data_IF_024725567704
#
_entry.id   IF_024725567704
#
_cell.length_a   1.000
_cell.length_b   1.000
_cell.length_c   1.000
_cell.angle_alpha   90.00
_cell.angle_beta   90.00
_cell.angle_gamma   90.00
#
_symmetry.space_group_name_H-M   'P 1'
#
loop_
_entity.id
_entity.type
_entity.pdbx_description
1 polymer ?
#
# COMPACT_ATOMS: atom_id res chain seq x y z
N UNK A 1 47.33 -33.58 14.00
CA UNK A 1 46.69 -33.58 13.30
C UNK A 1 45.18 -32.54 13.37
N UNK A 2 45.03 -31.82 13.69
CA UNK A 2 43.67 -31.15 14.27
C UNK A 2 43.29 -30.57 12.63
N UNK A 3 41.93 -30.97 12.29
CA UNK A 3 41.06 -30.39 11.49
C UNK A 3 40.47 -29.79 11.92
N UNK A 4 40.51 -28.41 11.12
CA UNK A 4 39.66 -26.84 11.47
C UNK A 4 38.86 -27.25 10.36
N UNK A 5 37.34 -27.50 11.12
CA UNK A 5 36.12 -27.77 10.20
C UNK A 5 35.90 -26.01 10.77
N UNK A 6 35.70 -25.77 9.17
CA UNK A 6 35.26 -24.29 8.43
C UNK A 6 33.64 -24.53 8.26
N UNK A 7 33.01 -23.87 8.95
CA UNK A 7 31.60 -23.87 8.79
C UNK A 7 31.41 -23.00 7.72
N UNK A 8 30.23 -23.52 6.88
CA UNK A 8 30.33 -22.42 5.76
C UNK A 8 29.12 -21.31 6.09
N UNK A 9 29.89 -19.83 6.06
CA UNK A 9 29.43 -18.91 6.25
C UNK A 9 28.28 -18.90 5.02
N UNK A 10 26.91 -19.09 5.51
CA UNK A 10 26.01 -18.68 4.52
C UNK A 10 25.60 -17.15 4.13
N UNK A 11 26.25 -16.63 3.32
CA UNK A 11 25.74 -15.59 3.04
C UNK A 11 24.84 -15.03 1.94
N UNK A 12 23.90 -15.26 2.47
CA UNK A 12 22.63 -15.17 1.36
C UNK A 12 22.33 -13.66 1.34
N UNK A 13 22.76 -13.07 0.15
CA UNK A 13 22.37 -11.48 0.05
C UNK A 13 20.86 -11.48 0.35
N UNK A 14 20.39 -12.11 0.56
CA UNK A 14 17.88 -11.80 0.67
C UNK A 14 18.51 -12.15 2.58
N UNK A 15 18.93 -12.60 3.23
CA UNK A 15 18.68 -12.71 5.00
C UNK A 15 18.99 -11.32 5.18
N UNK A 16 19.68 -9.98 4.98
CA UNK A 16 19.56 -8.93 5.21
C UNK A 16 18.43 -8.11 4.94
N UNK A 17 17.38 -8.15 3.73
CA UNK A 17 16.34 -7.66 3.63
C UNK A 17 15.63 -8.29 4.83
N UNK A 18 14.03 -7.45 4.39
CA UNK A 18 12.71 -7.28 4.95
C UNK A 18 13.15 -7.35 6.61
N UNK A 19 13.43 -6.48 6.72
CA UNK A 19 14.54 -6.35 8.57
C UNK A 19 14.99 -7.87 8.98
N UNK A 20 15.68 -8.46 8.05
CA UNK A 20 15.77 -9.55 8.94
C UNK A 20 14.93 -10.97 9.32
N UNK A 21 13.95 -10.60 8.95
CA UNK A 21 12.28 -11.45 9.50
C UNK A 21 13.13 -12.94 8.92
N UNK A 22 12.48 -14.20 9.83
CA UNK A 22 12.27 -15.39 9.24
C UNK A 22 11.16 -15.47 8.04
N UNK A 23 11.22 -15.65 6.84
CA UNK A 23 10.15 -15.16 5.84
C UNK A 23 8.81 -16.46 5.98
N UNK A 24 7.71 -15.67 6.20
CA UNK A 24 6.32 -16.40 6.69
C UNK A 24 6.33 -17.43 5.92
N UNK A 25 4.91 -18.29 6.32
CA UNK A 25 4.79 -19.67 5.30
C UNK A 25 3.17 -18.96 4.62
N UNK A 26 2.46 -19.74 4.75
CA UNK A 26 1.01 -20.23 3.67
C UNK A 26 0.02 -19.24 5.05
N UNK A 27 0.59 -19.24 5.81
CA UNK A 27 -0.33 -17.99 7.46
C UNK A 27 -0.31 -17.27 7.62
N UNK A 28 -0.89 -16.23 7.31
CA UNK A 28 -0.12 -14.76 7.80
C UNK A 28 0.12 -14.84 8.78
N UNK A 29 1.52 -13.95 8.87
CA UNK A 29 1.85 -13.41 10.69
C UNK A 29 2.16 -12.36 10.33
N UNK A 30 2.25 -11.19 12.42
CA UNK A 30 2.46 -10.17 12.36
C UNK A 30 3.92 -9.70 11.88
N UNK A 31 4.37 -8.69 11.16
CA UNK A 31 5.44 -8.28 10.69
C UNK A 31 6.59 -7.58 11.46
N UNK A 32 7.63 -7.87 11.51
CA UNK A 32 8.31 -7.35 12.49
C UNK A 32 8.04 -7.19 14.05
N UNK A 33 7.46 -7.93 14.85
CA UNK A 33 6.55 -7.62 16.05
C UNK A 33 8.19 -6.72 17.03
N UNK A 34 7.43 -5.69 17.76
CA UNK A 34 8.28 -5.22 18.21
C UNK A 34 9.37 -4.34 18.22
N UNK A 35 9.47 -4.21 16.48
CA UNK A 35 10.37 -3.08 15.95
C UNK A 35 9.45 -2.36 14.99
N UNK A 36 8.32 -2.55 13.98
CA UNK A 36 7.41 -2.27 13.49
C UNK A 36 5.86 -2.23 14.19
N UNK A 37 5.61 -3.45 14.16
CA UNK A 37 4.50 -3.78 15.04
C UNK A 37 4.65 -3.77 16.29
N UNK A 38 3.60 -2.42 16.96
CA UNK A 38 4.20 -1.74 18.63
C UNK A 38 2.60 -2.24 19.41
N UNK A 39 2.65 -2.92 20.26
CA UNK A 39 1.15 -3.35 21.61
C UNK A 39 0.57 -1.71 21.57
N UNK A 40 1.53 -0.55 21.41
CA UNK A 40 0.60 0.60 21.92
C UNK A 40 0.28 1.85 20.90
N UNK A 41 0.20 1.01 19.51
CA UNK A 41 0.14 2.08 18.15
C UNK A 41 -0.45 1.00 17.59
N UNK A 42 -1.17 1.70 16.32
CA UNK A 42 -1.76 1.34 15.33
C UNK A 42 -0.94 1.39 14.24
N UNK A 43 -0.29 0.18 12.87
CA UNK A 43 0.82 0.39 11.68
C UNK A 43 -0.27 -0.39 10.76
N UNK A 44 -0.25 0.51 9.89
CA UNK A 44 -0.73 -0.09 8.11
C UNK A 44 -0.21 0.73 7.21
N UNK A 45 -0.76 0.52 5.85
CA UNK A 45 -0.16 0.28 4.85
C UNK A 45 1.22 0.64 4.46
N UNK A 46 1.67 -1.04 4.08
CA UNK A 46 3.39 -1.02 3.85
C UNK A 46 3.43 -1.11 2.42
N UNK A 47 4.54 -0.41 2.15
CA UNK A 47 5.63 -0.97 0.95
C UNK A 47 7.06 -0.71 0.97
N UNK A 48 7.90 -1.47 0.30
CA UNK A 48 8.88 -1.45 0.14
C UNK A 48 9.49 -1.05 -1.30
N UNK A 49 10.85 -0.70 -1.20
CA UNK A 49 11.60 -0.18 -2.32
C UNK A 49 11.90 -1.38 -2.83
N UNK A 50 12.02 -1.34 -4.30
CA UNK A 50 12.31 -2.39 -5.51
C UNK A 50 13.63 -3.48 -4.76
N UNK A 51 14.53 -2.56 -4.25
CA UNK A 51 15.58 -3.50 -3.81
C UNK A 51 15.72 -3.96 -2.68
N UNK A 52 14.58 -3.80 -1.73
CA UNK A 52 14.00 -4.11 -0.42
C UNK A 52 14.88 -3.62 0.39
N UNK A 53 15.72 -2.59 0.60
CA UNK A 53 16.34 -1.95 1.75
C UNK A 53 15.84 -0.76 1.74
N UNK A 54 14.63 -0.03 2.20
CA UNK A 54 13.99 1.04 2.50
C UNK A 54 12.15 0.10 2.66
N UNK A 55 12.20 0.35 3.87
CA UNK A 55 10.48 0.00 4.09
C UNK A 55 9.47 1.18 4.71
N UNK A 56 8.44 1.29 4.48
CA UNK A 56 7.77 3.09 4.59
C UNK A 56 6.68 1.95 5.05
N UNK A 57 5.68 3.07 5.90
CA UNK A 57 4.49 2.66 7.18
C UNK A 57 4.20 3.33 7.38
N UNK A 58 2.74 3.50 7.49
CA UNK A 58 1.60 4.32 8.04
C UNK A 58 1.55 4.11 9.66
N UNK A 59 1.65 5.10 10.38
CA UNK A 59 1.83 5.26 11.96
C UNK A 59 0.18 6.10 12.63
N UNK A 60 -0.77 5.35 12.72
CA UNK A 60 -1.46 6.05 14.05
C UNK A 60 -1.32 6.43 14.81
N UNK A 61 -1.47 7.96 15.16
CA UNK A 61 -1.71 8.74 16.30
C UNK A 61 -2.82 8.60 17.13
N UNK A 62 -3.02 9.48 18.05
CA UNK A 62 -4.54 10.29 18.62
C UNK A 62 -5.46 10.81 17.65
N UNK A 63 -5.16 11.13 16.88
CA UNK A 63 -5.80 12.31 16.27
C UNK A 63 -5.39 12.50 14.52
N UNK A 64 -4.40 12.14 14.67
CA UNK A 64 -3.86 11.90 13.09
C UNK A 64 -2.87 10.59 13.09
N UNK A 65 -2.57 10.56 11.34
CA UNK A 65 -1.36 9.80 10.90
C UNK A 65 0.09 9.92 9.88
N UNK A 66 1.11 9.16 10.55
CA UNK A 66 1.99 9.93 9.78
C UNK A 66 2.56 8.62 9.31
N UNK A 67 3.57 9.15 8.22
CA UNK A 67 3.70 8.22 7.28
C UNK A 67 5.61 8.57 8.24
N UNK A 68 6.14 6.98 8.47
CA UNK A 68 7.61 6.02 8.91
C UNK A 68 8.00 5.69 7.56
N UNK A 69 9.32 5.60 7.49
CA UNK A 69 10.01 4.86 7.26
C UNK A 69 11.56 4.06 7.58
N UNK A 70 12.22 2.82 7.84
CA UNK A 70 13.52 2.59 8.05
C UNK A 70 14.07 1.83 6.71
N UNK A 71 15.64 2.11 7.12
CA UNK A 71 16.28 1.66 5.87
C UNK A 71 17.61 0.92 6.08
N UNK A 72 17.93 0.12 5.84
CA UNK A 72 19.21 -1.46 5.26
C UNK A 72 20.07 0.13 5.18
N UNK A 73 21.23 0.05 6.42
CA UNK A 73 22.67 0.79 5.83
C UNK A 73 23.47 -0.02 6.34
N UNK A 74 24.32 -0.26 5.41
CA UNK A 74 25.43 -1.60 5.75
C UNK A 74 24.43 -2.92 5.84
N UNK A 75 24.81 -3.03 7.00
CA UNK A 75 23.76 -4.47 7.45
C UNK A 75 23.00 -4.69 8.71
N UNK A 76 22.71 -3.35 9.05
CA UNK A 76 22.01 -2.71 10.35
C UNK A 76 20.52 -1.90 9.45
N UNK A 77 19.45 -2.26 9.59
CA UNK A 77 18.14 -1.38 9.53
C UNK A 77 18.25 -0.20 10.72
N UNK A 78 17.60 0.74 10.11
CA UNK A 78 17.80 1.50 11.03
C UNK A 78 16.43 1.78 12.06
N UNK A 79 16.49 2.42 13.42
CA UNK A 79 15.25 3.07 14.08
C UNK A 79 14.37 3.56 12.96
N UNK A 80 12.84 2.81 13.12
CA UNK A 80 11.84 4.01 12.25
C UNK A 80 11.68 5.20 13.06
N UNK A 81 11.73 6.08 11.59
CA UNK A 81 11.55 7.64 12.30
C UNK A 81 10.56 8.41 10.82
N UNK A 82 9.33 9.12 11.75
CA UNK A 82 8.81 9.82 10.55
C UNK A 82 9.14 10.71 9.20
N UNK A 83 8.83 10.33 8.09
CA UNK A 83 9.67 11.01 7.15
C UNK A 83 8.49 11.85 6.58
N UNK A 84 7.08 11.66 6.62
CA UNK A 84 6.38 13.20 6.46
C UNK A 84 5.19 13.01 7.53
N UNK A 85 5.40 13.87 8.08
CA UNK A 85 3.99 14.52 9.59
C UNK A 85 4.34 15.93 9.72
N UNK A 86 3.18 16.43 10.27
CA UNK A 86 2.55 17.35 10.39
C UNK A 86 1.68 17.68 12.18
N UNK A 87 1.70 18.70 12.83
CA UNK A 87 0.92 19.07 13.71
C UNK A 87 0.06 19.10 13.76
N UNK A 88 -0.45 18.97 12.66
CA UNK A 88 -2.60 19.39 12.50
C UNK A 88 -2.90 18.76 11.26
N UNK A 89 -1.82 17.93 10.76
CA UNK A 89 -2.59 17.11 9.25
C UNK A 89 -1.85 15.87 9.40
N UNK A 90 -2.65 14.83 8.63
CA UNK A 90 -2.60 13.74 8.44
C UNK A 90 -1.69 13.01 7.32
N UNK A 91 -0.98 12.39 6.75
CA UNK A 91 -0.46 11.53 6.05
C UNK A 91 -0.53 10.05 6.12
N UNK A 92 -0.88 9.39 5.19
CA UNK A 92 -0.73 7.83 5.17
C UNK A 92 -0.70 7.77 3.80
N UNK A 93 -0.69 6.26 3.82
CA UNK A 93 -1.18 5.17 2.53
C UNK A 93 -0.19 5.48 1.40
N UNK A 94 1.37 5.80 1.75
CA UNK A 94 2.25 5.47 1.13
C UNK A 94 2.62 4.65 0.20
N UNK A 95 2.95 5.23 -1.08
CA UNK A 95 3.38 4.21 -2.01
C UNK A 95 4.31 4.61 -3.14
N UNK A 96 5.64 3.99 -3.68
CA UNK A 96 6.81 4.95 -4.19
C UNK A 96 6.13 4.61 -5.94
N UNK A 97 6.55 6.05 -6.69
CA UNK A 97 6.59 5.44 -7.84
C UNK A 97 7.33 4.54 -8.49
N UNK A 98 7.25 3.76 -10.05
CA UNK A 98 7.97 2.90 -10.40
C UNK A 98 9.74 3.04 -10.24
N UNK A 99 9.64 4.17 -10.72
CA UNK A 99 11.40 4.97 -10.47
C UNK A 99 11.45 4.94 -8.89
N UNK A 100 10.67 4.95 -8.00
CA UNK A 100 11.02 5.51 -6.74
C UNK A 100 11.71 6.80 -6.59
N UNK A 101 11.18 7.73 -7.16
CA UNK A 101 11.88 8.95 -7.57
C UNK A 101 10.69 9.92 -6.69
N UNK A 102 9.66 9.50 -6.35
CA UNK A 102 8.41 9.77 -5.54
C UNK A 102 7.72 9.06 -4.65
N UNK A 103 7.67 9.43 -3.62
CA UNK A 103 6.41 9.01 -3.07
C UNK A 103 5.36 9.51 -2.76
N UNK A 104 3.82 8.85 -3.13
CA UNK A 104 3.09 9.06 -3.15
C UNK A 104 2.27 8.98 -1.94
N UNK A 105 1.48 9.68 -1.43
CA UNK A 105 0.33 9.36 -0.12
C UNK A 105 -0.68 10.31 0.01
N UNK A 106 -1.43 9.61 0.68
CA UNK A 106 -2.68 10.37 1.36
C UNK A 106 -2.90 12.21 2.41
N UNK A 107 -2.98 12.84 1.88
CA UNK A 107 -3.37 13.99 2.91
C UNK A 107 -4.80 14.90 2.98
N UNK A 108 -4.93 15.29 4.08
CA UNK A 108 -6.02 15.79 4.43
C UNK A 108 -5.43 17.34 4.60
N UNK A 109 -4.59 18.03 4.15
CA UNK A 109 -3.51 19.21 4.57
C UNK A 109 -4.71 20.40 2.96
N UNK A 110 -4.32 21.19 3.22
CA UNK A 110 -5.46 22.32 2.53
C UNK A 110 -4.23 22.48 1.75
N UNK A 111 -4.85 23.20 0.54
CA UNK A 111 -3.56 23.46 -0.72
C UNK A 111 -2.57 24.27 -0.61
N UNK A 112 -2.70 25.40 0.44
CA UNK A 112 -2.07 26.33 0.67
C UNK A 112 -1.23 26.15 2.12
N UNK A 113 -1.54 25.13 2.49
CA UNK A 113 -1.19 24.41 3.96
C UNK A 113 -1.27 25.28 5.11
N UNK A 114 -2.16 25.66 5.06
CA UNK A 114 -3.40 26.74 6.29
C UNK A 114 -4.63 26.91 6.29
N UNK A 115 -4.81 26.66 7.91
CA UNK A 115 -6.39 26.79 7.85
C UNK A 115 -6.80 24.59 8.85
N UNK A 116 -8.27 24.94 8.62
CA UNK A 116 -8.60 23.67 9.20
C UNK A 116 -8.35 22.25 7.78
N UNK A 117 -7.82 20.86 8.63
CA UNK A 117 -7.73 20.05 7.72
C UNK A 117 -9.00 19.82 6.86
N UNK A 118 -9.26 19.07 5.90
CA UNK A 118 -10.02 19.16 4.53
C UNK A 118 -10.31 17.75 3.99
N UNK A 119 -11.32 17.31 2.78
CA UNK A 119 -11.06 15.83 2.58
C UNK A 119 -9.93 15.73 2.10
N UNK A 120 -9.08 14.20 2.04
CA UNK A 120 -7.74 14.03 1.70
C UNK A 120 -7.86 13.69 0.44
N UNK A 121 -6.63 14.28 -0.05
CA UNK A 121 -6.39 14.45 -1.62
C UNK A 121 -4.79 13.00 -1.32
N UNK A 122 -4.53 12.87 -3.19
CA UNK A 122 -3.25 12.64 -2.89
C UNK A 122 -2.52 13.85 -3.36
N UNK A 123 -1.10 13.29 -2.24
CA UNK A 123 0.12 14.17 -2.63
C UNK A 123 1.76 13.56 -2.59
N UNK A 124 2.52 14.30 -2.97
CA UNK A 124 3.51 13.63 -3.00
C UNK A 124 4.85 13.94 -2.76
N UNK A 125 6.25 13.47 -2.76
CA UNK A 125 7.19 14.15 -2.12
C UNK A 125 8.17 13.54 -2.87
N UNK A 126 9.03 14.21 -3.14
CA UNK A 126 10.22 14.23 -4.29
C UNK A 126 11.45 13.55 -3.59
N UNK A 127 11.64 12.54 -3.91
CA UNK A 127 13.62 11.72 -3.85
C UNK A 127 14.52 12.92 -3.44
N UNK A 128 14.74 12.99 -2.58
CA UNK A 128 16.63 14.06 -2.68
C UNK A 128 17.54 13.22 -1.95
N UNK A 129 18.73 13.88 -1.69
CA UNK A 129 20.09 13.20 -1.02
C UNK A 129 19.57 13.40 0.76
N UNK A 130 18.78 14.00 1.42
CA UNK A 130 18.23 13.68 2.76
C UNK A 130 17.32 12.94 2.78
N UNK A 131 16.69 12.31 2.04
CA UNK A 131 15.56 11.48 1.82
C UNK A 131 14.24 12.07 1.40
N UNK A 132 13.31 12.85 2.04
CA UNK A 132 12.02 12.74 0.97
C UNK A 132 11.94 14.44 1.26
N UNK A 133 11.61 15.09 0.18
CA UNK A 133 11.38 16.73 0.25
C UNK A 133 9.89 17.12 0.69
N UNK A 134 9.80 18.49 0.56
CA UNK A 134 8.39 18.58 1.02
C UNK A 134 6.85 18.31 0.41
N UNK A 135 5.65 18.11 0.62
CA UNK A 135 4.63 17.60 0.10
C UNK A 135 3.99 18.27 -0.64
N UNK A 136 4.06 17.39 -1.84
CA UNK A 136 3.48 18.66 -3.06
C UNK A 136 1.87 18.06 -3.56
N UNK A 137 1.29 18.54 -3.84
CA UNK A 137 -0.64 18.20 -4.41
C UNK A 137 -0.10 17.72 -5.47
N UNK A 138 -0.68 16.35 -5.40
CA UNK A 138 -0.59 15.41 -6.90
C UNK A 138 -1.71 16.65 -8.02
N UNK A 139 -2.79 17.72 -7.69
CA UNK A 139 -3.32 18.38 -8.74
C UNK A 139 -4.22 17.58 -9.44
N UNK A 140 -5.19 18.76 -9.85
CA UNK A 140 -6.49 18.74 -10.36
C UNK A 140 -7.35 17.42 -10.95
N UNK A 141 -6.11 16.93 -11.85
CA UNK A 141 -6.43 15.85 -12.77
C UNK A 141 -6.85 14.40 -11.53
N UNK A 142 -6.11 14.31 -11.03
CA UNK A 142 -5.86 12.76 -9.76
C UNK A 142 -6.43 13.26 -8.85
N UNK A 143 -6.94 14.71 -8.06
CA UNK A 143 -7.41 15.15 -6.90
C UNK A 143 -9.07 15.56 -7.71
N UNK A 144 -10.06 15.86 -6.61
CA UNK A 144 -11.69 16.10 -7.05
C UNK A 144 -12.28 16.84 -5.79
N UNK A 145 -13.18 17.28 -5.94
CA UNK A 145 -13.82 17.65 -4.81
C UNK A 145 -14.47 16.59 -3.94
N UNK A 146 -13.80 14.99 -3.72
CA UNK A 146 -14.16 14.18 -2.73
C UNK A 146 -13.09 14.01 -2.75
N UNK A 147 -13.21 12.96 -1.38
CA UNK A 147 -11.53 11.89 -0.83
C UNK A 147 -11.44 10.94 -1.69
N UNK A 148 -9.67 10.88 -1.91
CA UNK A 148 -9.04 9.87 -2.81
C UNK A 148 -8.09 9.43 -1.64
N UNK A 149 -8.08 8.22 -1.79
CA UNK A 149 -7.77 7.18 -1.02
C UNK A 149 -6.14 6.36 -1.94
N UNK A 150 -5.53 5.93 -1.29
CA UNK A 150 -4.59 4.57 -1.19
C UNK A 150 -4.04 4.45 -3.34
N UNK A 151 -2.86 4.77 -3.20
CA UNK A 151 -2.43 3.94 -4.79
C UNK A 151 -1.49 3.80 -4.77
N UNK A 152 -1.50 3.08 -5.78
CA UNK A 152 -0.56 1.67 -6.54
C UNK A 152 -0.39 2.13 -7.98
N UNK A 153 0.99 1.56 -8.52
CA UNK A 153 1.56 2.11 -9.76
C UNK A 153 1.71 0.58 -10.54
N UNK A 154 1.31 0.77 -11.92
CA UNK A 154 1.97 -0.39 -12.79
C UNK A 154 3.68 -0.07 -13.29
N UNK A 155 4.24 -0.92 -13.75
CA UNK A 155 5.76 -0.65 -14.32
C UNK A 155 5.56 0.67 -15.33
N UNK A 156 4.76 0.34 -15.89
CA UNK A 156 4.44 1.25 -17.05
C UNK A 156 4.03 3.11 -16.48
N UNK A 157 3.23 2.98 -15.35
CA UNK A 157 3.17 4.49 -14.40
C UNK A 157 1.82 4.54 -14.35
N UNK A 158 1.00 3.50 -15.23
CA UNK A 158 -0.76 3.60 -15.13
C UNK A 158 -0.61 3.32 -13.22
N UNK A 159 -1.26 4.71 -13.03
CA UNK A 159 -1.79 5.08 -11.30
C UNK A 159 -3.27 4.28 -11.18
N UNK A 160 -3.27 3.90 -9.95
CA UNK A 160 -4.95 3.22 -9.62
C UNK A 160 -4.88 3.53 -8.74
N UNK A 161 -6.24 3.94 -7.89
CA UNK A 161 -6.56 5.15 -6.60
C UNK A 161 -7.91 4.64 -6.75
N UNK A 162 -8.29 4.94 -4.77
CA UNK A 162 -9.67 5.01 -4.54
C UNK A 162 -10.70 6.20 -4.80
N UNK A 163 -11.47 6.75 -4.98
CA UNK A 163 -12.31 7.70 -5.11
C UNK A 163 -13.42 7.52 -4.94
N UNK A 164 -14.37 8.69 -4.08
CA UNK A 164 -15.46 8.76 -4.50
C UNK A 164 -15.85 9.96 -5.40
N UNK A 165 -15.10 10.20 -6.36
CA UNK A 165 -15.53 10.96 -7.14
C UNK A 165 -16.63 10.99 -7.77
N UNK A 166 -17.10 9.51 -8.39
CA UNK A 166 -18.57 8.99 -8.96
C UNK A 166 -19.61 8.73 -8.33
N UNK A 167 -19.43 8.59 -6.90
CA UNK A 167 -20.34 8.90 -5.99
C UNK A 167 -21.54 9.88 -6.36
N UNK A 168 -22.79 9.16 -6.10
CA UNK A 168 -24.05 10.33 -6.13
C UNK A 168 -24.08 10.99 -4.74
N UNK A 169 -24.99 12.40 -5.32
CA UNK A 169 -25.33 12.93 -3.84
C UNK A 169 -25.77 12.60 -2.77
N UNK A 170 -24.97 12.11 -1.92
CA UNK A 170 -26.08 11.60 -0.39
C UNK A 170 -25.34 10.11 -0.21
N UNK A 171 -24.33 10.03 -1.02
CA UNK A 171 -23.76 8.49 -1.05
C UNK A 171 -21.92 8.82 -1.11
N UNK A 172 -21.66 9.66 0.06
CA UNK A 172 -20.34 10.20 0.09
C UNK A 172 -19.15 8.82 0.12
N UNK A 173 -19.81 7.94 0.78
CA UNK A 173 -19.06 6.58 1.14
C UNK A 173 -18.87 5.48 0.33
N UNK A 174 -19.53 5.32 -1.26
CA UNK A 174 -19.32 4.62 -2.24
C UNK A 174 -17.82 4.92 -3.00
N UNK A 175 -16.88 4.12 -2.47
CA UNK A 175 -15.73 4.37 -3.32
C UNK A 175 -15.30 3.71 -4.32
N UNK A 176 -15.05 4.14 -5.43
CA UNK A 176 -14.65 3.28 -6.51
C UNK A 176 -13.15 2.94 -6.96
N UNK A 177 -12.77 2.42 -7.31
CA UNK A 177 -11.32 2.21 -7.92
C UNK A 177 -11.33 2.54 -9.22
N UNK A 178 -10.25 4.01 -9.21
CA UNK A 178 -10.15 4.51 -10.50
C UNK A 178 -8.45 4.40 -11.18
N UNK A 179 -8.39 4.17 -12.26
CA UNK A 179 -6.98 3.90 -13.02
C UNK A 179 -7.08 5.52 -13.68
N UNK A 180 -5.73 5.75 -14.10
CA UNK A 180 -5.25 7.11 -14.35
C UNK A 180 -3.73 6.89 -15.14
N UNK A 181 -3.67 6.50 -16.26
CA UNK A 181 -2.60 6.17 -17.23
C UNK A 181 -1.64 8.04 -17.29
N UNK A 182 -0.52 7.96 -17.26
CA UNK A 182 0.56 9.13 -17.31
C UNK A 182 0.98 8.58 -19.02
N UNK A 183 0.69 9.56 -20.06
CA UNK A 183 0.89 9.94 -21.31
C UNK A 183 2.27 10.93 -21.49
N UNK A 184 3.62 10.75 -21.37
CA UNK A 184 4.28 11.65 -21.71
C UNK A 184 4.68 12.39 -20.19
N UNK A 185 4.65 11.41 -19.09
CA UNK A 185 5.02 11.98 -17.99
C UNK A 185 3.55 12.82 -17.34
N UNK A 186 2.69 12.71 -18.10
CA UNK A 186 1.27 13.95 -17.49
C UNK A 186 0.27 12.69 -17.40
N UNK A 187 0.14 12.45 -16.23
CA UNK A 187 -2.08 11.95 -15.62
C UNK A 187 -2.67 12.04 -16.28
N UNK A 188 -3.58 11.42 -17.23
CA UNK A 188 -4.80 11.92 -17.86
C UNK A 188 -5.84 11.50 -17.09
N UNK A 189 -7.27 11.92 -17.51
CA UNK A 189 -8.45 11.69 -16.88
C UNK A 189 -8.84 10.30 -16.16
N UNK A 190 -9.13 10.35 -14.71
CA UNK A 190 -8.89 9.16 -14.13
C UNK A 190 -10.44 8.37 -14.48
N UNK A 191 -10.66 6.54 -15.15
CA UNK A 191 -11.62 6.38 -15.44
C UNK A 191 -12.11 5.42 -14.14
N UNK A 192 -12.96 5.17 -13.53
CA UNK A 192 -13.79 4.26 -13.25
C UNK A 192 -13.42 3.11 -13.52
N UNK A 193 -12.87 1.73 -12.67
CA UNK A 193 -12.86 0.33 -13.38
C UNK A 193 -14.83 0.05 -13.49
N UNK A 194 -15.04 -1.23 -14.38
CA UNK A 194 -16.10 -1.52 -13.98
C UNK A 194 -16.37 -2.53 -12.98
N UNK A 195 -17.50 -3.03 -13.03
CA UNK A 195 -18.21 -3.42 -12.36
C UNK A 195 -18.16 -4.86 -11.70
N UNK A 196 -17.04 -5.72 -12.60
CA UNK A 196 -16.23 -6.63 -11.99
C UNK A 196 -15.06 -6.54 -10.77
N UNK A 197 -14.61 -5.71 -10.54
CA UNK A 197 -13.95 -5.08 -9.76
C UNK A 197 -14.86 -4.01 -8.46
N UNK A 198 -15.49 -3.01 -9.28
CA UNK A 198 -16.23 -1.69 -8.04
C UNK A 198 -17.58 -2.64 -7.89
N UNK A 199 -18.07 -2.62 -6.96
CA UNK A 199 -19.62 -3.12 -6.45
C UNK A 199 -20.47 -2.00 -6.40
N UNK A 200 -21.37 -1.88 -5.58
CA UNK A 200 -22.40 -0.51 -5.00
C UNK A 200 -21.88 0.09 -3.71
N UNK A 201 -20.61 -0.68 -2.96
CA UNK A 201 -20.30 -0.14 -1.66
C UNK A 201 -18.76 0.22 -1.94
N UNK A 202 -18.35 0.33 -0.90
CA UNK A 202 -17.16 0.23 -0.69
C UNK A 202 -16.18 -0.47 -1.35
N UNK A 203 -15.41 -0.28 -2.59
CA UNK A 203 -14.01 -0.37 -3.25
C UNK A 203 -12.91 0.21 -3.01
N UNK A 204 -11.88 -0.29 -2.33
CA UNK A 204 -10.98 0.44 -2.31
C UNK A 204 -9.38 0.07 -1.93
N UNK A 205 -8.35 0.91 -1.28
CA UNK A 205 -7.08 0.38 -0.69
C UNK A 205 -6.26 -0.69 -2.32
N UNK A 206 -6.43 -0.63 -3.35
CA UNK A 206 -5.93 -1.25 -4.57
C UNK A 206 -4.59 -1.22 -4.60
N UNK A 207 -3.71 -2.80 -4.45
CA UNK A 207 -2.66 -2.77 -5.34
C UNK A 207 -2.91 -3.17 -6.46
N UNK A 208 -2.19 -2.94 -6.72
CA UNK A 208 -2.13 -3.40 -9.04
C UNK A 208 -0.48 -4.19 -8.82
N UNK A 209 -0.23 -5.46 -9.46
CA UNK A 209 0.90 -5.80 -9.81
C UNK A 209 1.51 -5.04 -10.69
N UNK A 210 2.48 -5.10 -10.42
CA UNK A 210 3.70 -4.22 -11.33
C UNK A 210 3.14 -4.67 -13.20
N UNK A 211 2.99 -5.70 -13.27
CA UNK A 211 2.69 -6.08 -14.81
C UNK A 211 1.18 -5.71 -15.17
N UNK A 212 0.77 -4.99 -14.53
CA UNK A 212 -1.21 -5.28 -14.55
C UNK A 212 -1.40 -6.33 -14.64
N UNK A 213 -0.68 -7.48 -14.01
CA UNK A 213 -1.36 -9.35 -14.45
C UNK A 213 -2.91 -9.44 -13.23
N UNK A 214 -3.22 -8.84 -12.33
CA UNK A 214 -3.98 -8.75 -11.11
C UNK A 214 -3.92 -7.48 -10.08
N UNK A 215 -5.01 -7.31 -9.51
CA UNK A 215 -5.43 -6.26 -8.27
C UNK A 215 -5.70 -7.13 -7.35
N UNK A 216 -5.30 -6.68 -6.18
CA UNK A 216 -5.89 -6.82 -4.77
C UNK A 216 -6.40 -5.30 -4.01
N UNK A 217 -7.48 -5.78 -3.55
CA UNK A 217 -8.24 -4.57 -2.91
C UNK A 217 -9.39 -4.63 -1.87
N UNK A 218 -9.36 -4.13 -0.90
CA UNK A 218 -10.63 -4.54 0.07
C UNK A 218 -11.81 -3.96 -0.54
N UNK A 219 -12.65 -4.58 0.34
CA UNK A 219 -14.25 -4.36 -0.36
C UNK A 219 -15.34 -4.52 0.96
N UNK A 220 -15.98 -3.69 1.15
CA UNK A 220 -17.14 -3.88 1.83
C UNK A 220 -18.25 -4.59 1.48
N UNK A 221 -18.56 -5.12 0.43
CA UNK A 221 -19.54 -5.87 -0.38
C UNK A 221 -20.04 -6.89 0.64
N UNK A 222 -21.30 -7.68 0.43
CA UNK A 222 -22.20 -8.50 1.06
C UNK A 222 -21.61 -9.97 0.63
N UNK A 223 -21.50 -10.37 1.88
CA UNK A 223 -21.26 -11.90 2.11
C UNK A 223 -19.51 -12.12 2.09
N UNK A 224 -19.03 -10.86 2.53
CA UNK A 224 -17.75 -11.10 3.26
C UNK A 224 -17.52 -11.56 4.48
N UNK A 225 -16.12 -11.66 4.89
CA UNK A 225 -15.64 -11.78 6.66
C UNK A 225 -16.34 -10.86 8.07
N UNK A 226 -15.74 -9.78 7.16
CA UNK A 226 -16.06 -8.67 8.53
C UNK A 226 -16.43 -7.13 7.34
N UNK A 227 -15.99 -6.43 7.92
CA UNK A 227 -15.90 -4.65 8.01
C UNK A 227 -15.60 -4.27 6.31
N UNK A 228 -14.07 -4.81 5.83
CA UNK A 228 -13.66 -5.02 4.60
C UNK A 228 -12.69 -6.05 4.63
N UNK A 229 -13.31 -6.75 3.38
CA UNK A 229 -12.30 -8.01 3.12
C UNK A 229 -11.41 -7.61 1.98
N UNK A 230 -10.36 -8.92 2.04
CA UNK A 230 -9.30 -8.61 1.09
C UNK A 230 -10.28 -9.33 -0.55
N UNK A 231 -9.83 -9.18 -1.64
CA UNK A 231 -10.47 -9.06 -3.05
C UNK A 231 -9.32 -9.60 -3.73
N UNK A 232 -9.33 -10.71 -4.71
CA UNK A 232 -8.20 -10.35 -5.63
C UNK A 232 -9.17 -10.42 -7.53
N UNK A 233 -8.97 -9.89 -8.48
CA UNK A 233 -9.53 -10.07 -9.28
C UNK A 233 -7.87 -10.00 -10.57
N UNK A 234 -8.03 -10.93 -11.72
CA UNK A 234 -7.30 -10.98 -12.58
C UNK A 234 -7.54 -10.20 -14.05
N UNK A 235 -6.13 -10.17 -14.73
CA UNK A 235 -6.69 -9.21 -15.99
C UNK A 235 -6.61 -10.65 -16.98
N UNK A 236 -8.31 -10.28 -17.90
CA UNK A 236 -8.42 -11.20 -18.63
C UNK A 236 -8.13 -11.10 -20.15
N UNK A 237 -7.79 -12.06 -21.32
CA UNK A 237 -6.96 -11.69 -22.26
C UNK A 237 -7.65 -10.58 -23.07
N UNK A 238 -8.67 -10.12 -23.11
CA UNK A 238 -9.55 -8.85 -23.69
C UNK A 238 -9.23 -7.29 -23.17
N UNK A 239 -8.04 -7.56 -21.91
CA UNK A 239 -8.01 -6.71 -21.08
C UNK A 239 -8.82 -6.23 -20.31
N UNK A 240 -10.17 -6.81 -19.83
CA UNK A 240 -10.80 -6.15 -18.91
C UNK A 240 -10.28 -6.91 -17.74
N UNK A 241 -11.08 -7.18 -16.44
CA UNK A 241 -11.06 -7.78 -15.01
C UNK A 241 -11.84 -9.09 -14.51
N UNK A 242 -11.60 -9.76 -14.24
CA UNK A 242 -12.26 -10.89 -13.71
C UNK A 242 -13.03 -10.73 -12.67
N UNK A 243 -14.22 -11.19 -12.56
CA UNK A 243 -15.35 -11.14 -11.00
C UNK A 243 -14.56 -11.32 -10.13
N UNK A 244 -14.49 -10.09 -9.07
CA UNK A 244 -13.38 -10.65 -7.89
C UNK A 244 -13.83 -11.22 -6.58
N UNK A 245 -12.40 -12.05 -6.68
CA UNK A 245 -13.24 -13.30 -6.11
C UNK A 245 -12.36 -12.86 -4.13
N UNK A 246 -13.59 -13.05 -2.74
CA UNK A 246 -12.96 -12.96 -1.72
C UNK A 246 -11.93 -13.58 -1.44
N UNK A 247 -10.73 -13.16 -0.78
CA UNK A 247 -9.59 -14.17 -0.56
C UNK A 247 -9.61 -15.22 0.79
N UNK A 248 -10.54 -15.00 1.38
CA UNK A 248 -11.22 -16.42 2.19
C UNK A 248 -10.88 -15.28 3.45
N UNK A 249 -11.33 -16.54 4.80
CA UNK A 249 -10.90 -16.45 5.93
C UNK A 249 -9.60 -17.12 6.34
N UNK A 250 -8.32 -17.57 5.28
CA UNK A 250 -6.75 -17.74 5.81
C UNK A 250 -6.33 -16.16 5.78
N UNK A 251 -6.94 -15.08 5.43
CA UNK A 251 -6.34 -13.60 4.55
C UNK A 251 -7.35 -12.58 5.73
N UNK A 252 -8.47 -13.19 5.28
CA UNK A 252 -9.85 -12.24 6.06
C UNK A 252 -10.28 -12.73 7.39
N UNK A 253 -10.63 -11.53 8.11
CA UNK A 253 -10.92 -11.53 9.37
C UNK A 253 -12.68 -11.34 9.41
N UNK A 254 -12.77 -10.75 11.28
CA UNK A 254 -13.86 -10.61 11.32
C UNK A 254 -13.78 -9.20 11.44
N UNK A 255 -12.90 -8.83 11.05
CA UNK A 255 -12.22 -7.11 11.17
C UNK A 255 -12.84 -5.95 10.19
N UNK A 256 -11.20 -5.35 9.83
CA UNK A 256 -11.56 -4.45 8.44
C UNK A 256 -9.88 -5.16 8.05
N UNK A 257 -9.65 -5.48 7.16
CA UNK A 257 -8.48 -6.03 6.03
C UNK A 257 -8.37 -4.93 5.06
N UNK A 258 -7.54 -4.77 5.06
CA UNK A 258 -6.94 -3.42 4.18
C UNK A 258 -5.68 -3.13 3.40
N UNK A 259 -5.35 -2.39 2.47
CA UNK A 259 -4.25 -1.51 2.50
C UNK A 259 -2.89 -2.71 1.99
N UNK A 260 -3.07 -3.89 0.90
CA UNK A 260 -2.57 -4.91 0.30
C UNK A 260 -1.21 -4.49 0.01
N UNK A 261 -0.27 -4.71 -0.28
CA UNK A 261 0.87 -4.96 -0.99
C UNK A 261 1.52 -6.49 -1.31
N UNK A 262 1.89 -6.28 -2.87
CA UNK A 262 3.12 -7.35 -3.03
C UNK A 262 4.64 -6.78 -3.06
N UNK A 263 5.62 -7.24 -2.65
CA UNK A 263 6.63 -7.09 -2.82
C UNK A 263 7.42 -7.03 -4.07
N UNK A 264 8.47 -6.18 -4.82
CA UNK A 264 8.16 -6.19 -6.05
C UNK A 264 9.14 -7.00 -6.51
N UNK A 265 9.77 -8.27 -6.02
CA UNK A 265 9.86 -9.50 -6.49
C UNK A 265 9.12 -10.62 -6.24
N UNK A 266 7.95 -10.22 -5.85
CA UNK A 266 7.19 -11.39 -5.99
C UNK A 266 6.72 -12.27 -5.04
N UNK A 267 7.63 -11.93 -3.80
CA UNK A 267 7.76 -12.77 -2.90
C UNK A 267 6.81 -13.25 -1.64
N UNK A 268 6.87 -11.41 -1.06
CA UNK A 268 5.40 -11.68 0.11
C UNK A 268 4.78 -10.28 0.01
N UNK A 269 3.43 -11.46 0.12
CA UNK A 269 2.15 -10.26 0.45
C UNK A 269 1.78 -10.09 2.02
N UNK A 270 1.66 -8.56 1.92
CA UNK A 270 1.62 -7.76 3.19
C UNK A 270 -0.52 -6.90 2.94
N UNK A 271 -0.49 -6.91 4.13
CA UNK A 271 -1.54 -5.87 4.46
C UNK A 271 -1.78 -5.75 5.98
N UNK A 272 -3.10 -5.15 5.95
CA UNK A 272 -3.25 -3.90 7.09
C UNK A 272 -4.37 -5.05 7.89
N UNK A 273 -4.54 -5.23 9.12
CA UNK A 273 -5.42 -6.15 9.68
C UNK A 273 -5.15 -6.18 11.27
N UNK A 274 -6.37 -5.69 12.16
CA UNK A 274 -6.35 -5.70 13.29
C UNK A 274 -5.16 -4.22 14.08
N UNK A 275 -4.64 -3.52 13.51
CA UNK A 275 -4.13 -2.55 13.70
C UNK A 275 -2.70 -2.40 13.84
N UNK A 276 -2.36 -3.99 13.10
CA UNK A 276 -0.84 -4.43 12.49
C UNK A 276 -0.68 -4.74 11.03
N UNK A 277 0.30 -4.36 11.06
CA UNK A 277 0.92 -4.85 9.38
C UNK A 277 1.17 -6.93 9.23
N UNK A 278 0.30 -7.15 8.59
CA UNK A 278 0.65 -8.79 8.65
C UNK A 278 1.00 -8.79 7.05
N UNK A 279 2.12 -10.24 7.06
CA UNK A 279 2.74 -10.88 5.69
C UNK A 279 2.37 -12.42 5.44
N UNK A 280 2.76 -12.78 4.73
CA UNK A 280 2.32 -14.13 3.77
C UNK A 280 3.38 -14.20 2.80
N UNK A 281 3.58 -15.42 2.67
CA UNK A 281 4.31 -15.80 1.26
C UNK A 281 3.30 -15.80 0.09
N UNK A 282 3.67 -14.74 -0.35
CA UNK A 282 2.80 -14.52 -1.76
C UNK A 282 2.51 -15.95 -2.89
N UNK A 283 2.77 -16.30 -3.23
CA UNK A 283 2.36 -17.72 -3.62
C UNK A 283 1.10 -18.66 -3.07
N UNK A 284 0.54 -17.95 -2.07
CA UNK A 284 -1.27 -17.91 -1.65
C UNK A 284 -1.39 -17.36 -2.80
N UNK A 285 -1.62 -16.76 -3.88
CA UNK A 285 -1.70 -15.81 -4.86
C UNK A 285 -2.42 -16.68 -5.82
N UNK A 286 -2.01 -17.72 -6.03
CA UNK A 286 -1.69 -18.93 -7.05
C UNK A 286 -3.18 -19.32 -7.06
N UNK A 287 -4.21 -19.98 -5.19
CA UNK A 287 -4.51 -20.37 -5.01
C UNK A 287 -6.07 -19.86 -6.11
N UNK A 288 -6.02 -18.51 -6.29
CA UNK A 288 -7.23 -17.52 -6.25
C UNK A 288 -7.07 -17.89 -7.87
N UNK A 289 -6.33 -18.38 -8.97
CA UNK A 289 -6.00 -18.59 -10.27
C UNK A 289 -6.84 -19.59 -10.53
#
# INVERSE_FOLDING_TARGET
>A
MSGCESTPETDTPGALLYLQQTPPGQVPEVFAPGKISLANRGEFASVFSADGREFIFGVSGDDRAEVFSTRLVGDTWSEPRAVVSHERYSYMDAALSPNEDRMYFISNQPLDGEGEPKDPDLWFSTRTEGGWGPPQNAGPVLNSGRPEYYVSFTDEGTLYFTSSRAAEVGDEMNFDIHASRAVDGVFQRPARLGDAVNSEGYDGDVFVAPDESYLIFSSGRPGGFGGGDLYVSFRTEDGGWTEAKNMGSTINTDGQDYCPFVTRDGRYFFFSSNRDIYWVDASILDTYR
#
